data_IF_766825279216
#
_entry.id   IF_766825279216
#
_cell.length_a   1.000
_cell.length_b   1.000
_cell.length_c   1.000
_cell.angle_alpha   90.00
_cell.angle_beta   90.00
_cell.angle_gamma   90.00
#
_symmetry.space_group_name_H-M   'P 1'
#
loop_
_entity.id
_entity.type
_entity.pdbx_description
1 polymer ?
#
# COMPACT_ATOMS: atom_id res chain seq x y z
N UNK A 1 -0.45 -0.13 7.77
CA UNK A 1 0.91 -0.37 8.04
C UNK A 1 2.37 0.52 7.92
N UNK A 2 3.28 1.29 8.71
CA UNK A 2 4.32 1.90 8.89
C UNK A 2 5.63 1.60 8.21
N UNK A 3 6.16 2.31 7.67
CA UNK A 3 7.55 2.05 7.36
C UNK A 3 8.59 2.96 7.30
N UNK A 4 9.66 3.21 7.91
CA UNK A 4 10.55 3.86 8.11
C UNK A 4 11.83 3.66 7.37
N UNK A 5 12.16 4.40 6.50
CA UNK A 5 13.50 4.49 5.67
C UNK A 5 14.53 5.12 5.97
N UNK A 6 15.87 4.33 6.20
CA UNK A 6 16.99 5.06 7.06
C UNK A 6 18.11 5.38 5.95
N UNK A 7 18.42 6.82 5.66
CA UNK A 7 19.63 6.54 4.39
C UNK A 7 19.72 7.92 4.12
N UNK A 8 20.75 8.29 3.09
CA UNK A 8 21.36 9.36 2.73
C UNK A 8 20.29 10.38 1.51
N UNK A 9 20.20 11.46 1.60
CA UNK A 9 19.65 12.38 0.67
C UNK A 9 20.23 12.99 0.22
N UNK A 10 20.35 12.87 -1.27
CA UNK A 10 21.29 13.89 -2.63
C UNK A 10 20.62 14.76 -3.26
N UNK A 11 21.01 16.34 -3.67
CA UNK A 11 20.70 16.57 -5.01
C UNK A 11 20.31 15.41 -5.90
N UNK A 12 19.70 15.69 -6.84
CA UNK A 12 20.07 15.24 -8.30
C UNK A 12 20.82 16.11 -8.95
N UNK A 13 21.23 15.78 -9.60
CA UNK A 13 22.10 16.28 -11.31
C UNK A 13 21.15 17.19 -11.82
N UNK A 14 21.60 18.52 -12.42
CA UNK A 14 20.96 18.92 -13.27
C UNK A 14 20.51 18.27 -14.51
N UNK A 15 20.81 17.24 -14.66
CA UNK A 15 20.44 16.14 -16.01
C UNK A 15 19.33 15.09 -15.06
N UNK A 16 18.88 14.81 -14.07
CA UNK A 16 18.17 14.41 -13.57
C UNK A 16 16.78 15.26 -13.30
N UNK A 17 16.92 16.56 -13.16
CA UNK A 17 15.74 16.95 -12.77
C UNK A 17 14.89 17.32 -13.46
N UNK A 18 14.93 17.00 -14.53
CA UNK A 18 13.44 16.82 -15.64
C UNK A 18 12.54 15.71 -15.25
N UNK A 19 13.20 14.68 -15.41
CA UNK A 19 13.05 13.31 -15.25
C UNK A 19 12.42 13.29 -13.63
N UNK A 20 13.36 13.74 -13.03
CA UNK A 20 12.23 13.88 -11.57
C UNK A 20 11.34 14.58 -11.63
N UNK A 21 11.04 15.74 -12.17
CA UNK A 21 9.67 16.18 -12.28
C UNK A 21 8.71 15.44 -12.86
N UNK A 22 8.87 14.49 -13.79
CA UNK A 22 7.84 13.88 -14.90
C UNK A 22 7.31 12.94 -13.67
N UNK A 23 8.45 12.26 -13.00
CA UNK A 23 8.23 11.39 -11.67
C UNK A 23 7.35 12.02 -10.92
N UNK A 24 7.56 13.35 -10.38
CA UNK A 24 6.95 13.74 -9.28
C UNK A 24 4.89 14.43 -9.46
N UNK A 25 4.74 14.82 -11.14
CA UNK A 25 4.36 15.05 -11.42
C UNK A 25 3.22 13.77 -11.71
N UNK A 26 3.53 12.84 -12.10
CA UNK A 26 2.55 11.28 -12.34
C UNK A 26 2.20 10.75 -11.34
N UNK A 27 2.74 11.25 -10.05
CA UNK A 27 2.29 11.03 -8.58
C UNK A 27 1.66 11.96 -8.14
N UNK A 28 1.67 13.46 -8.13
CA UNK A 28 1.23 14.42 -7.94
C UNK A 28 0.32 14.89 -9.06
N UNK A 29 -0.48 14.62 -9.98
CA UNK A 29 -1.31 15.52 -10.93
C UNK A 29 -1.86 16.87 -10.66
N UNK A 30 -1.98 17.24 -9.50
CA UNK A 30 -2.63 18.04 -8.61
C UNK A 30 -1.64 19.05 -7.50
N UNK A 31 -0.22 18.77 -7.90
CA UNK A 31 0.50 19.61 -7.36
C UNK A 31 0.75 20.99 -8.06
N UNK A 32 0.96 21.88 -7.11
CA UNK A 32 0.97 23.13 -7.58
C UNK A 32 2.22 23.04 -8.28
N UNK A 33 2.61 23.05 -9.75
CA UNK A 33 3.38 22.89 -10.83
C UNK A 33 3.78 24.11 -11.40
N UNK A 34 3.26 25.40 -10.92
CA UNK A 34 3.82 26.39 -11.60
C UNK A 34 4.69 27.65 -11.12
N UNK A 35 5.32 26.93 -10.36
CA UNK A 35 6.45 27.44 -9.73
C UNK A 35 7.75 26.99 -10.16
N UNK A 36 8.17 26.84 -10.67
CA UNK A 36 9.82 26.25 -11.04
C UNK A 36 10.69 26.64 -10.51
N UNK A 37 10.95 28.54 -10.31
CA UNK A 37 12.02 28.90 -9.85
C UNK A 37 12.72 28.77 -9.08
N UNK A 38 12.21 27.80 -7.63
CA UNK A 38 12.96 27.20 -6.24
C UNK A 38 12.74 26.09 -5.83
N UNK A 39 12.15 24.96 -7.07
CA UNK A 39 12.16 23.78 -6.33
C UNK A 39 13.20 23.15 -6.91
N UNK A 40 14.02 22.44 -6.23
CA UNK A 40 15.26 21.04 -6.52
C UNK A 40 14.51 19.94 -6.18
N UNK A 41 14.79 18.74 -6.49
CA UNK A 41 14.55 17.54 -6.74
C UNK A 41 16.15 16.93 -5.64
N UNK A 42 15.36 16.18 -4.91
CA UNK A 42 16.06 14.92 -3.98
C UNK A 42 15.87 13.74 -4.14
N UNK A 43 17.05 12.93 -3.93
CA UNK A 43 17.05 11.25 -3.58
C UNK A 43 17.38 11.01 -2.77
N UNK A 44 16.78 9.65 -1.83
CA UNK A 44 17.55 8.91 -1.07
C UNK A 44 18.44 8.26 -1.88
N UNK A 45 19.57 8.49 -2.03
CA UNK A 45 20.66 7.40 -2.99
C UNK A 45 21.03 5.91 -2.51
N UNK A 46 20.70 5.86 -0.99
CA UNK A 46 21.08 4.56 -0.51
C UNK A 46 19.95 4.71 0.43
N UNK A 47 19.16 3.34 0.76
CA UNK A 47 18.71 3.10 1.57
C UNK A 47 19.78 2.04 2.76
N UNK A 48 19.93 2.57 3.94
CA UNK A 48 20.71 2.38 5.21
C UNK A 48 20.00 0.72 5.99
N UNK A 49 18.75 1.14 6.38
CA UNK A 49 18.07 0.18 6.95
C UNK A 49 16.73 0.45 6.53
N UNK A 50 16.13 -0.18 6.89
CA UNK A 50 14.36 -0.43 6.72
C UNK A 50 13.35 -1.11 7.80
N UNK A 51 12.80 -0.18 8.58
CA UNK A 51 12.09 -0.44 9.56
C UNK A 51 10.67 -0.39 9.60
N UNK A 52 9.82 -1.98 9.29
CA UNK A 52 8.61 -1.90 9.08
C UNK A 52 7.52 -2.78 10.31
N UNK A 53 6.47 -1.86 10.47
CA UNK A 53 5.56 -2.33 11.49
C UNK A 53 4.16 -2.43 10.59
N UNK A 54 4.08 -3.43 10.38
CA UNK A 54 2.87 -4.10 9.70
C UNK A 54 1.88 -4.07 11.07
N UNK A 55 0.39 -4.20 10.31
CA UNK A 55 -1.15 -3.69 11.41
C UNK A 55 -0.58 -4.41 12.35
N UNK A 56 -1.38 -6.06 12.91
CA UNK A 56 -1.66 -6.24 14.17
C UNK A 56 0.01 -6.47 14.93
N UNK A 57 0.78 -5.47 14.97
CA UNK A 57 2.26 -6.06 15.74
C UNK A 57 3.32 -6.75 14.84
N UNK A 58 3.25 -7.00 13.72
CA UNK A 58 4.33 -7.42 13.24
C UNK A 58 5.28 -6.39 12.81
N UNK A 59 6.34 -6.43 13.72
CA UNK A 59 7.40 -5.67 13.22
C UNK A 59 9.00 -6.55 12.77
N UNK A 60 9.40 -5.94 11.72
CA UNK A 60 10.53 -6.25 11.00
C UNK A 60 11.65 -4.95 10.72
N UNK A 61 12.80 -5.81 10.88
CA UNK A 61 13.67 -4.75 10.12
C UNK A 61 13.71 -5.98 8.73
N UNK A 62 13.93 -4.83 7.29
CA UNK A 62 13.73 -5.68 6.53
C UNK A 62 15.12 -4.81 5.56
N UNK A 63 15.67 -6.40 5.06
CA UNK A 63 17.34 -5.99 4.37
C UNK A 63 16.87 -5.05 2.96
N UNK A 64 17.82 -3.93 2.90
CA UNK A 64 17.56 -2.94 1.81
C UNK A 64 18.02 -3.54 0.78
N UNK A 65 19.12 -4.41 0.81
CA UNK A 65 19.27 -4.47 -0.65
C UNK A 65 18.36 -6.04 -1.28
N UNK A 66 17.55 -6.90 -0.45
CA UNK A 66 16.26 -7.16 -0.78
C UNK A 66 15.46 -6.35 -1.42
N UNK A 67 14.99 -5.16 -0.43
CA UNK A 67 13.94 -4.24 -0.90
C UNK A 67 14.16 -3.60 -2.12
N UNK A 68 15.53 -3.20 -2.50
CA UNK A 68 15.88 -2.93 -3.49
C UNK A 68 15.58 -3.41 -5.01
N UNK A 69 15.96 -4.60 -4.57
CA UNK A 69 15.91 -5.66 -5.93
C UNK A 69 14.27 -5.96 -6.42
N UNK A 70 13.53 -6.41 -4.86
CA UNK A 70 11.89 -6.14 -5.43
C UNK A 70 11.42 -5.25 -6.40
N UNK A 71 10.22 -5.61 -6.87
CA UNK A 71 9.27 -4.46 -7.94
C UNK A 71 8.28 -4.34 -6.82
N UNK A 72 7.28 -3.40 -6.93
CA UNK A 72 6.19 -3.47 -6.39
C UNK A 72 5.19 -4.46 -7.03
N UNK A 73 4.06 -4.95 -6.24
CA UNK A 73 2.97 -5.59 -6.87
C UNK A 73 2.28 -5.05 -7.98
N UNK A 74 1.66 -5.62 -8.98
CA UNK A 74 1.10 -5.03 -9.86
C UNK A 74 -0.46 -4.67 -9.73
N UNK A 75 -0.72 -6.21 -8.83
CA UNK A 75 -2.30 -5.57 -8.50
C UNK A 75 -2.47 -4.76 -7.16
N UNK A 76 -1.40 -4.09 -6.71
CA UNK A 76 -1.84 -3.63 -5.24
C UNK A 76 -1.27 -2.02 -5.68
N UNK A 77 -0.59 -1.97 -6.91
CA UNK A 77 -0.27 -0.19 -7.56
C UNK A 77 -1.11 -0.23 -8.59
N UNK A 78 -1.88 -0.64 -9.65
CA UNK A 78 -2.31 -0.67 -10.53
C UNK A 78 -4.15 -0.69 -9.53
N UNK A 79 -4.79 0.50 -10.44
CA UNK A 79 -5.94 1.23 -9.71
C UNK A 79 -6.60 0.03 -8.00
N UNK A 80 -5.46 0.79 -7.38
CA UNK A 80 -5.74 -0.05 -5.71
C UNK A 80 -7.08 0.75 -5.36
N UNK A 81 -7.67 1.92 -5.11
CA UNK A 81 -8.34 2.49 -4.37
C UNK A 81 -9.73 2.57 -5.18
N UNK A 82 -9.33 2.78 -6.70
CA UNK A 82 -11.04 1.91 -7.20
C UNK A 82 -10.89 0.94 -7.66
N UNK A 83 -10.33 -0.48 -7.86
CA UNK A 83 -10.78 -1.34 -8.11
C UNK A 83 -11.00 -2.16 -6.56
N UNK A 84 -10.35 -1.67 -5.40
CA UNK A 84 -10.88 -2.15 -4.12
C UNK A 84 -12.38 -1.46 -4.04
N UNK A 85 -12.85 -0.29 -4.45
CA UNK A 85 -14.17 0.52 -4.17
C UNK A 85 -14.78 -0.54 -5.04
N UNK A 86 -14.66 -0.70 -6.33
CA UNK A 86 -15.57 -1.09 -7.19
C UNK A 86 -15.84 -3.27 -6.43
N UNK A 87 -14.70 -3.58 -5.58
CA UNK A 87 -14.86 -5.00 -5.23
C UNK A 87 -16.03 -4.94 -4.10
N UNK A 88 -15.28 -3.72 -2.87
CA UNK A 88 -16.58 -4.00 -2.12
C UNK A 88 -17.74 -3.59 -2.07
N UNK A 89 -18.29 -2.76 -3.09
CA UNK A 89 -19.73 -2.35 -4.15
C UNK A 89 -20.12 -3.81 -4.25
N UNK A 90 -19.66 -4.75 -4.64
CA UNK A 90 -19.78 -5.91 -5.35
C UNK A 90 -19.88 -6.86 -4.33
N UNK A 91 -18.98 -7.23 -2.90
CA UNK A 91 -18.78 -8.32 -2.52
C UNK A 91 -18.54 -8.45 -1.18
N UNK A 92 -19.00 -6.98 -0.53
CA UNK A 92 -19.10 -6.56 1.16
C UNK A 92 -20.43 -7.30 1.43
N UNK A 93 -21.46 -7.61 0.47
CA UNK A 93 -23.18 -7.98 1.40
C UNK A 93 -22.55 -9.53 1.23
N UNK A 94 -22.23 -10.14 -0.08
CA UNK A 94 -22.02 -11.79 -0.10
C UNK A 94 -20.75 -12.25 1.30
N UNK A 95 -19.43 -11.35 1.09
CA UNK A 95 -18.66 -11.68 2.08
C UNK A 95 -19.27 -11.69 3.48
N UNK A 96 -20.07 -11.08 4.02
CA UNK A 96 -20.91 -10.46 5.14
C UNK A 96 -21.51 -11.72 5.59
N UNK A 97 -22.38 -12.18 4.71
CA UNK A 97 -23.51 -13.34 4.61
C UNK A 97 -22.67 -14.61 4.47
N UNK A 98 -21.99 -15.13 3.87
CA UNK A 98 -20.54 -16.29 4.07
C UNK A 98 -19.88 -16.43 5.62
N UNK A 99 -19.87 -15.16 6.12
CA UNK A 99 -19.20 -15.07 7.71
C UNK A 99 -20.09 -14.82 8.79
N UNK A 100 -21.19 -14.74 8.19
CA UNK A 100 -22.47 -14.58 9.25
C UNK A 100 -22.53 -16.21 9.78
N UNK A 101 -22.36 -17.26 8.94
CA UNK A 101 -22.78 -18.67 8.92
C UNK A 101 -21.70 -19.04 9.94
N UNK A 102 -20.48 -18.58 10.42
CA UNK A 102 -19.82 -18.97 11.72
C UNK A 102 -19.73 -18.27 12.65
N UNK A 103 -19.66 -17.05 12.54
CA UNK A 103 -19.86 -16.08 13.88
C UNK A 103 -21.02 -14.56 13.21
N UNK A 104 -21.14 -14.02 14.32
CA UNK A 104 -22.20 -12.40 14.54
C UNK A 104 -21.46 -11.88 14.04
N UNK A 105 -21.91 -10.97 12.58
CA UNK A 105 -21.00 -9.96 11.58
C UNK A 105 -22.08 -8.68 11.07
N UNK A 106 -21.38 -7.54 11.40
CA UNK A 106 -22.05 -6.66 11.29
C UNK A 106 -22.05 -6.07 9.93
N UNK A 107 -20.64 -6.05 9.38
CA UNK A 107 -20.21 -5.88 8.31
C UNK A 107 -18.74 -6.44 8.11
N UNK A 108 -18.62 -6.26 6.68
CA UNK A 108 -17.25 -7.19 5.98
C UNK A 108 -17.09 -6.46 4.81
N UNK A 109 -15.05 -6.29 4.95
CA UNK A 109 -15.09 -5.28 3.20
C UNK A 109 -13.61 -5.48 3.20
N UNK A 110 -13.27 -6.34 1.92
CA UNK A 110 -11.24 -5.92 1.63
C UNK A 110 -11.10 -4.62 1.63
N UNK A 111 -9.66 -4.51 2.19
CA UNK A 111 -8.81 -3.44 2.79
C UNK A 111 -7.63 -3.48 1.45
N UNK A 112 -6.52 -4.37 1.76
CA UNK A 112 -5.17 -4.41 0.92
C UNK A 112 -5.66 -5.54 -0.32
N UNK A 113 -5.79 -5.55 -1.55
CA UNK A 113 -5.01 -7.08 -2.29
C UNK A 113 -3.97 -7.04 -2.97
N UNK A 114 -3.21 -8.20 -2.92
CA UNK A 114 -1.90 -8.31 -4.17
C UNK A 114 -2.11 -9.75 -4.64
N UNK A 115 -1.04 -10.13 -5.06
CA UNK A 115 -1.04 -11.46 -5.85
C UNK A 115 -0.87 -11.96 -5.10
N UNK A 116 -0.52 -12.33 -3.73
CA UNK A 116 -0.73 -13.23 -2.76
C UNK A 116 -1.92 -13.24 -2.04
N UNK A 117 -2.81 -12.38 -1.78
CA UNK A 117 -4.10 -12.53 -1.83
C UNK A 117 -4.80 -11.19 -1.04
N UNK A 118 -6.18 -11.23 -0.10
CA UNK A 118 -6.58 -10.63 0.05
C UNK A 118 -7.31 -10.30 1.82
N UNK A 119 -6.53 -9.31 1.79
CA UNK A 119 -7.08 -8.88 3.80
C UNK A 119 -8.73 -8.63 3.65
N UNK A 120 -9.54 -8.62 4.68
CA UNK A 120 -10.72 -8.45 4.89
C UNK A 120 -10.85 -7.85 6.35
N UNK A 121 -11.50 -6.91 6.33
CA UNK A 121 -12.02 -6.39 7.62
C UNK A 121 -13.69 -6.74 8.03
N UNK A 122 -13.53 -7.25 9.18
CA UNK A 122 -14.88 -7.52 9.73
C UNK A 122 -15.33 -7.16 11.10
N UNK A 123 -16.33 -6.66 11.00
CA UNK A 123 -16.95 -5.55 12.33
C UNK A 123 -18.11 -6.63 12.99
N UNK A 124 -18.05 -6.59 14.35
CA UNK A 124 -19.11 -7.41 15.10
C UNK A 124 -18.62 -6.29 16.39
N UNK A 125 -20.25 -6.13 16.65
CA UNK A 125 -19.88 -4.83 17.44
C UNK A 125 -19.79 -3.55 17.37
N UNK A 126 -18.37 -3.00 18.26
CA UNK A 126 -17.63 -2.22 18.14
C UNK A 126 -15.93 -2.94 17.89
N UNK A 127 -15.68 -4.77 17.47
CA UNK A 127 -14.78 -5.24 17.81
C UNK A 127 -14.82 -5.09 16.25
N UNK A 128 -13.51 -5.10 15.77
CA UNK A 128 -12.48 -5.56 14.19
C UNK A 128 -11.62 -6.45 14.34
N UNK A 129 -12.18 -7.63 13.62
CA UNK A 129 -11.16 -8.15 12.90
C UNK A 129 -10.26 -8.25 11.66
N UNK A 130 -8.97 -8.39 11.59
CA UNK A 130 -8.98 -8.63 10.24
C UNK A 130 -8.61 -10.29 10.06
N UNK A 131 -8.96 -10.71 8.67
CA UNK A 131 -8.85 -11.85 8.53
C UNK A 131 -7.33 -11.57 7.16
N UNK A 132 -6.39 -12.64 7.65
CA UNK A 132 -5.72 -12.93 6.36
C UNK A 132 -5.34 -14.06 5.94
N UNK A 133 -5.26 -13.90 4.50
CA UNK A 133 -5.60 -15.28 3.57
C UNK A 133 -7.22 -15.44 3.35
N UNK A 134 -7.55 -15.21 2.26
CA UNK A 134 -8.69 -15.57 1.69
C UNK A 134 -8.43 -16.50 0.40
N UNK A 135 -7.37 -17.31 -0.04
CA UNK A 135 -6.93 -17.56 -1.28
C UNK A 135 -6.30 -18.35 -0.85
N UNK A 136 -6.25 -19.98 -0.27
CA UNK A 136 -6.14 -21.38 -0.09
C UNK A 136 -6.99 -22.06 0.62
N UNK A 137 -8.44 -22.17 0.61
CA UNK A 137 -9.38 -22.84 1.39
C UNK A 137 -10.40 -23.13 0.60
N UNK A 138 -10.93 -21.97 -0.22
CA UNK A 138 -12.43 -22.39 -0.91
C UNK A 138 -12.33 -22.63 -2.46
N UNK A 139 -10.97 -23.64 -2.62
CA UNK A 139 -11.00 -24.85 -3.89
C UNK A 139 -10.62 -26.10 -2.96
#
# INVERSE_FOLDING_TARGET
>A
ARVTLFGDVYPLSEDEQEWAHKQYIAKHPHGLSEQWGNFHYFRMQNISDIYFIGGFGTVAWVDAKEYEALHPDKIAVDGGEHNLKELNAIFSKPLRELLASVSEVDDAALIPIDSKGIDVRVRQGVVWFLFFDFLAKVL
#
